data_IF_250010519058
#
_entry.id   IF_250010519058
#
_cell.length_a   1.000
_cell.length_b   1.000
_cell.length_c   1.000
_cell.angle_alpha   90.00
_cell.angle_beta   90.00
_cell.angle_gamma   90.00
#
_symmetry.space_group_name_H-M   'P 1'
#
loop_
_entity.id
_entity.type
_entity.pdbx_description
1 polymer ?
#
# COMPACT_ATOMS: atom_id res chain seq x y z
N UNK A 1 -0.84 4.22 20.65
CA UNK A 1 -0.32 6.15 20.59
C UNK A 1 -1.86 6.54 19.93
N UNK A 2 -1.63 7.77 20.96
CA UNK A 2 -2.97 8.75 20.69
C UNK A 2 -2.53 9.84 19.68
N UNK A 3 -3.27 9.59 18.82
CA UNK A 3 -3.05 10.44 17.25
C UNK A 3 -2.40 9.44 16.10
N UNK A 4 -1.41 10.54 15.33
CA UNK A 4 -0.79 9.68 14.32
C UNK A 4 1.05 10.47 14.62
N UNK A 5 1.63 9.45 14.90
CA UNK A 5 3.32 9.76 14.56
C UNK A 5 3.75 9.95 13.16
N UNK A 6 4.62 10.89 13.19
CA UNK A 6 5.50 10.98 11.25
C UNK A 6 6.94 10.95 11.38
N UNK A 7 7.33 10.06 10.80
CA UNK A 7 8.66 9.70 10.35
C UNK A 7 8.91 9.78 9.19
N UNK A 8 10.08 10.24 8.86
CA UNK A 8 11.04 9.95 7.09
C UNK A 8 11.99 9.15 7.09
N UNK A 9 12.03 7.71 6.23
CA UNK A 9 12.93 6.93 6.36
C UNK A 9 13.37 6.85 4.52
N UNK A 10 14.63 7.27 4.78
CA UNK A 10 15.28 7.30 3.31
C UNK A 10 15.97 5.83 3.06
N UNK A 11 15.47 5.63 1.80
CA UNK A 11 15.74 3.90 1.14
C UNK A 11 16.50 4.39 0.03
N UNK A 12 17.64 2.87 -0.83
CA UNK A 12 17.92 3.31 -1.74
C UNK A 12 17.71 1.92 -1.76
N UNK A 13 17.19 2.21 -3.72
CA UNK A 13 16.45 0.73 -4.69
C UNK A 13 17.65 1.22 -5.69
N UNK A 14 18.39 0.18 -6.13
CA UNK A 14 19.52 0.01 -7.21
C UNK A 14 20.07 1.56 -6.75
N UNK A 15 20.27 2.73 -7.92
CA UNK A 15 20.68 3.75 -7.93
C UNK A 15 19.76 4.43 -7.76
N UNK A 16 18.38 4.36 -7.04
CA UNK A 16 17.49 5.34 -7.00
C UNK A 16 17.97 5.84 -5.38
N UNK A 17 17.39 6.73 -4.59
CA UNK A 17 17.13 6.99 -3.39
C UNK A 17 15.65 7.29 -3.21
N UNK A 18 14.90 6.71 -2.19
CA UNK A 18 13.62 7.45 -1.95
C UNK A 18 12.77 7.40 -0.60
N UNK A 19 12.88 8.85 -0.10
CA UNK A 19 11.89 9.05 1.15
C UNK A 19 10.83 8.65 1.30
N UNK A 20 10.81 7.26 2.08
CA UNK A 20 9.51 7.59 3.12
C UNK A 20 9.26 8.11 3.86
N UNK A 21 8.01 8.79 3.55
CA UNK A 21 7.13 9.53 4.46
C UNK A 21 5.91 8.31 5.31
N UNK A 22 6.48 7.94 6.40
CA UNK A 22 5.37 6.85 7.47
C UNK A 22 4.92 7.45 8.62
N UNK A 23 3.20 7.26 8.36
CA UNK A 23 2.78 7.38 8.94
C UNK A 23 1.76 6.63 10.19
N UNK A 24 2.41 6.52 11.12
CA UNK A 24 1.68 5.52 12.25
C UNK A 24 0.43 6.21 12.65
N UNK A 25 -0.42 5.23 12.73
CA UNK A 25 -1.88 5.77 13.26
C UNK A 25 -2.14 4.94 13.95
N UNK A 26 -3.18 5.68 15.49
CA UNK A 26 -3.68 4.78 16.24
C UNK A 26 -5.10 3.55 15.66
N UNK A 27 -4.65 2.56 15.55
CA UNK A 27 -5.85 1.49 15.41
C UNK A 27 -6.75 1.31 16.58
N UNK A 28 -6.93 2.35 17.27
CA UNK A 28 -8.25 2.47 18.29
C UNK A 28 -9.33 2.42 17.72
N UNK A 29 -11.03 2.31 17.69
CA UNK A 29 -11.85 2.70 17.13
C UNK A 29 -12.67 4.05 17.58
N UNK A 30 -12.00 4.83 18.11
CA UNK A 30 -11.83 5.91 19.00
C UNK A 30 -11.78 6.95 18.11
N UNK A 31 -10.82 6.77 17.29
CA UNK A 31 -10.34 7.72 15.99
C UNK A 31 -10.43 7.28 14.45
N UNK A 32 -11.38 6.36 14.64
CA UNK A 32 -11.83 6.04 13.03
C UNK A 32 -11.80 7.82 12.06
N UNK A 33 -12.25 8.36 12.60
CA UNK A 33 -13.05 9.67 11.71
C UNK A 33 -11.73 10.08 11.31
N UNK A 34 -10.65 10.38 11.92
CA UNK A 34 -9.44 10.70 11.91
C UNK A 34 -8.26 10.31 10.84
N UNK A 35 -8.67 9.06 10.51
CA UNK A 35 -8.31 8.04 9.82
C UNK A 35 -7.91 8.60 8.13
N UNK A 36 -9.27 9.22 7.71
CA UNK A 36 -9.39 9.69 6.22
C UNK A 36 -8.02 10.41 6.09
N UNK A 37 -8.07 11.38 6.79
CA UNK A 37 -7.17 12.76 6.40
C UNK A 37 -5.62 11.97 6.59
N UNK A 38 -5.13 10.94 6.42
CA UNK A 38 -4.10 9.93 6.50
C UNK A 38 -3.76 9.31 5.54
N UNK A 39 -4.84 8.94 4.84
CA UNK A 39 -5.03 7.99 3.72
C UNK A 39 -5.05 8.15 2.36
N UNK A 40 -5.04 10.47 2.33
CA UNK A 40 -4.90 10.81 1.26
C UNK A 40 -3.78 11.44 0.51
N UNK A 41 -3.90 10.48 -0.74
CA UNK A 41 -2.29 10.62 -1.60
C UNK A 41 -1.29 10.17 -1.01
N UNK A 42 -1.56 8.52 -0.10
CA UNK A 42 -1.45 7.62 0.24
C UNK A 42 -0.95 6.82 -0.96
N UNK A 43 0.29 6.20 -1.21
CA UNK A 43 0.92 5.31 -2.46
C UNK A 43 0.89 4.01 -1.70
N UNK A 44 1.57 3.27 -0.73
CA UNK A 44 1.17 2.49 -0.06
C UNK A 44 0.43 2.55 1.43
N UNK A 45 -0.18 1.38 1.53
CA UNK A 45 -0.64 1.24 2.86
C UNK A 45 -0.03 -0.39 3.52
N UNK A 46 0.61 -0.13 4.59
CA UNK A 46 0.79 -1.71 5.81
C UNK A 46 -0.34 -1.88 6.56
N UNK A 47 -1.28 -2.33 6.30
CA UNK A 47 -2.46 -3.12 7.31
C UNK A 47 -2.00 -4.44 8.15
N UNK A 48 -1.93 -3.72 9.58
CA UNK A 48 -1.44 -5.07 10.00
C UNK A 48 -1.71 -5.55 10.86
N UNK A 49 -2.11 -6.82 11.11
CA UNK A 49 -3.02 -7.60 12.35
C UNK A 49 -1.62 -8.50 13.08
N UNK A 50 -2.56 -9.63 13.83
CA UNK A 50 -1.46 -10.31 14.72
C UNK A 50 -2.04 -12.14 14.53
N UNK A 51 -0.55 -12.12 13.88
CA UNK A 51 -1.10 -13.96 13.29
C UNK A 51 -1.62 -14.70 14.62
N UNK A 52 -1.86 -14.08 16.09
CA UNK A 52 -1.94 -15.14 17.23
C UNK A 52 -3.60 -15.29 17.04
N UNK A 53 -4.05 -13.89 16.70
CA UNK A 53 -5.53 -13.08 17.07
C UNK A 53 -6.35 -13.35 15.67
N UNK A 54 -7.19 -13.87 15.70
CA UNK A 54 -7.96 -13.72 14.39
C UNK A 54 -9.38 -12.55 14.74
N UNK A 55 -9.39 -11.78 15.63
CA UNK A 55 -10.09 -10.72 15.91
C UNK A 55 -9.36 -9.36 15.48
N UNK A 56 -8.01 -9.53 15.71
CA UNK A 56 -7.54 -8.59 14.54
C UNK A 56 -7.50 -8.63 13.00
N UNK A 57 -7.70 -9.87 12.96
CA UNK A 57 -7.73 -10.29 11.27
C UNK A 57 -8.98 -9.64 10.44
N UNK A 58 -9.70 -9.82 11.77
CA UNK A 58 -11.21 -9.11 10.91
C UNK A 58 -11.07 -7.97 11.33
N UNK A 59 -10.49 -7.25 11.67
CA UNK A 59 -10.28 -5.84 11.81
C UNK A 59 -9.14 -5.01 10.57
N UNK A 60 -8.54 -5.63 10.58
CA UNK A 60 -7.70 -5.77 9.03
C UNK A 60 -8.35 -5.59 8.11
N UNK A 61 -9.31 -6.50 7.86
CA UNK A 61 -10.17 -6.62 6.68
C UNK A 61 -11.11 -4.99 6.48
N UNK A 62 -11.66 -5.03 7.65
CA UNK A 62 -12.44 -4.10 7.55
C UNK A 62 -11.76 -2.56 7.39
N UNK A 63 -10.50 -2.43 7.67
CA UNK A 63 -9.41 -1.07 7.50
C UNK A 63 -9.27 -1.25 6.19
N UNK A 64 -8.63 -2.13 5.15
CA UNK A 64 -8.55 -3.05 3.52
C UNK A 64 -9.53 -2.04 3.36
N UNK A 65 -10.62 -2.50 2.96
CA UNK A 65 -12.29 -2.12 2.64
C UNK A 65 -11.95 -0.70 2.80
N UNK A 66 -12.34 -0.12 4.45
CA UNK A 66 -12.17 1.52 4.39
C UNK A 66 -10.82 2.10 3.46
N UNK A 67 -10.01 1.73 2.98
CA UNK A 67 -8.89 2.16 2.85
C UNK A 67 -8.95 2.38 0.65
N UNK A 68 -9.46 1.37 0.40
CA UNK A 68 -9.81 0.70 -0.91
C UNK A 68 -10.86 1.80 -1.33
N UNK A 69 -12.05 2.15 -0.71
CA UNK A 69 -12.94 3.11 -0.64
C UNK A 69 -12.35 4.53 -0.57
N UNK A 70 -11.02 4.92 -0.11
CA UNK A 70 -10.92 6.04 0.35
C UNK A 70 -9.62 6.73 -0.89
N UNK A 71 -9.01 6.02 -1.34
CA UNK A 71 -7.96 5.99 -2.16
C UNK A 71 -7.86 4.69 -3.18
N UNK A 72 -8.36 4.49 -4.30
CA UNK A 72 -8.51 3.04 -5.22
C UNK A 72 -7.15 3.38 -5.68
N UNK A 73 -6.06 3.83 -5.44
CA UNK A 73 -4.54 4.20 -6.19
C UNK A 73 -3.75 3.22 -5.50
N UNK A 74 -3.76 3.42 -3.34
CA UNK A 74 -3.25 3.08 -3.00
C UNK A 74 -2.86 1.21 -3.04
N UNK A 75 -1.56 1.30 -2.86
CA UNK A 75 -0.96 -0.26 -3.05
C UNK A 75 -0.92 -0.94 -1.85
N UNK A 76 -1.94 -2.66 -1.11
CA UNK A 76 -1.76 -2.21 0.17
C UNK A 76 -1.34 -3.77 0.30
N UNK A 77 -0.07 -3.87 1.55
CA UNK A 77 0.32 -4.47 1.96
C UNK A 77 -0.18 -5.28 3.29
N UNK A 78 -0.33 -6.54 3.52
CA UNK A 78 -0.91 -7.10 4.27
C UNK A 78 0.06 -7.18 5.59
N UNK A 79 0.14 -7.42 6.70
CA UNK A 79 1.21 -7.85 7.52
C UNK A 79 0.75 -8.34 8.55
N UNK A 80 1.09 -9.63 8.92
CA UNK A 80 0.76 -10.44 9.97
C UNK A 80 1.95 -10.12 11.09
N UNK A 81 1.73 -9.66 12.56
CA UNK A 81 2.91 -9.15 13.17
C UNK A 81 3.08 -10.25 14.11
N UNK A 82 3.92 -10.22 14.98
CA UNK A 82 4.58 -11.22 15.89
C UNK A 82 4.50 -12.68 15.27
N UNK A 83 5.32 -12.78 14.51
CA UNK A 83 5.63 -13.66 13.74
C UNK A 83 6.91 -15.38 14.87
N UNK A 84 7.19 -13.90 16.04
CA UNK A 84 8.33 -14.50 16.72
C UNK A 84 7.44 -15.80 17.70
N UNK A 85 5.86 -15.48 18.21
CA UNK A 85 5.26 -16.03 19.00
C UNK A 85 4.92 -17.55 18.16
N UNK A 86 5.03 -17.58 17.14
CA UNK A 86 5.16 -18.65 15.86
C UNK A 86 5.97 -19.95 15.91
N UNK A 87 7.57 -18.97 16.02
CA UNK A 87 8.35 -19.36 16.18
C UNK A 87 8.93 -20.33 17.51
N UNK A 88 8.21 -19.74 18.16
CA UNK A 88 8.31 -20.23 19.48
C UNK A 88 7.14 -21.36 20.02
N UNK A 89 6.00 -21.00 19.47
CA UNK A 89 5.02 -22.19 19.40
C UNK A 89 3.91 -22.41 18.36
N UNK A 90 4.03 -22.86 16.91
CA UNK A 90 3.33 -23.11 16.04
C UNK A 90 1.85 -22.48 16.37
N UNK A 91 1.53 -23.67 17.35
CA UNK A 91 0.15 -24.09 17.98
C UNK A 91 -0.59 -22.53 18.46
N UNK A 92 -0.16 -21.56 18.54
CA UNK A 92 -0.55 -20.36 18.90
C UNK A 92 -1.28 -19.09 17.30
N UNK A 93 -0.70 -19.82 16.30
CA UNK A 93 -1.22 -19.50 15.19
C UNK A 93 -2.74 -19.46 15.10
N UNK A 94 -3.59 -18.22 15.72
CA UNK A 94 -4.55 -18.22 15.32
C UNK A 94 -5.77 -17.80 14.28
N UNK A 95 -4.96 -17.56 12.94
CA UNK A 95 -5.41 -17.03 11.73
C UNK A 95 -4.87 -18.35 10.64
N UNK A 96 -5.40 -18.73 9.89
CA UNK A 96 -5.14 -20.00 9.12
C UNK A 96 -4.06 -18.95 7.94
N UNK A 97 -3.11 -19.49 7.52
CA UNK A 97 -2.43 -19.24 6.29
C UNK A 97 -3.10 -19.22 4.92
N UNK A 98 -4.35 -20.02 4.74
CA UNK A 98 -4.83 -20.18 3.16
C UNK A 98 -6.12 -19.12 3.51
N UNK A 99 -6.62 -18.66 4.94
CA UNK A 99 -7.93 -17.92 4.43
C UNK A 99 -7.27 -16.23 4.50
N UNK A 100 -5.80 -15.96 4.83
CA UNK A 100 -4.91 -14.82 4.72
C UNK A 100 -4.88 -14.73 3.13
N UNK A 101 -4.19 -15.93 2.38
CA UNK A 101 -3.95 -15.64 1.44
C UNK A 101 -4.98 -15.91 0.12
N UNK A 102 -6.19 -16.29 0.33
CA UNK A 102 -6.70 -16.32 -0.32
C UNK A 102 -8.01 -14.86 -0.28
N UNK A 103 -8.05 -13.75 0.87
CA UNK A 103 -8.26 -12.83 0.89
C UNK A 103 -7.10 -11.81 0.40
N UNK A 104 -5.79 -12.14 0.94
CA UNK A 104 -5.52 -10.88 -0.05
C UNK A 104 -5.24 -11.13 -1.78
N UNK A 105 -5.13 -11.94 -2.31
CA UNK A 105 -5.29 -12.14 -3.42
C UNK A 105 -6.56 -11.21 -3.89
N UNK A 106 -7.66 -11.93 -3.31
CA UNK A 106 -9.23 -10.95 -3.74
C UNK A 106 -8.77 -9.39 -3.21
N UNK A 107 -8.04 -9.02 -2.19
CA UNK A 107 -8.12 -7.53 -2.03
C UNK A 107 -6.77 -7.08 -2.79
N UNK A 108 -6.27 -8.11 -4.04
CA UNK A 108 -4.99 -7.60 -4.51
C UNK A 108 -3.79 -6.76 -3.41
N UNK A 109 -4.07 -7.69 -2.01
CA UNK A 109 -2.33 -7.39 -1.34
C UNK A 109 -1.48 -7.84 -1.28
N UNK A 110 -0.33 -7.69 -1.09
CA UNK A 110 1.12 -8.18 -0.98
C UNK A 110 1.36 -8.59 0.83
N UNK A 111 1.29 -9.97 1.11
CA UNK A 111 1.33 -10.74 2.52
C UNK A 111 3.12 -10.67 3.02
N UNK A 112 2.79 -10.08 4.43
CA UNK A 112 4.27 -10.10 5.17
C UNK A 112 3.95 -10.56 5.97
N UNK A 113 4.82 -11.71 6.64
CA UNK A 113 4.82 -12.21 8.10
C UNK A 113 6.51 -11.49 9.17
N UNK A 114 5.91 -10.51 10.31
CA UNK A 114 6.80 -9.94 10.53
C UNK A 114 7.04 -10.03 11.78
N UNK A 115 8.18 -9.43 12.74
CA UNK A 115 7.96 -9.40 14.38
C UNK A 115 8.91 -8.24 14.48
N UNK A 116 8.21 -7.02 15.29
CA UNK A 116 8.69 -6.19 15.55
C UNK A 116 9.78 -5.82 16.49
N UNK A 117 9.45 -7.51 17.39
CA UNK A 117 10.60 -7.77 18.33
C UNK A 117 11.86 -8.16 18.14
N UNK A 118 12.23 -8.88 17.04
CA UNK A 118 13.42 -9.50 16.34
C UNK A 118 13.90 -8.53 15.10
N UNK A 119 12.88 -8.06 14.82
CA UNK A 119 12.96 -6.75 13.30
C UNK A 119 12.98 -8.03 11.78
N UNK A 120 12.42 -9.23 11.97
CA UNK A 120 12.73 -10.35 11.25
C UNK A 120 11.24 -9.59 9.97
N UNK A 121 12.00 -9.61 9.07
CA UNK A 121 11.29 -8.80 8.00
C UNK A 121 10.38 -7.79 7.68
N UNK A 122 10.92 -6.86 8.76
CA UNK A 122 10.17 -5.39 8.92
C UNK A 122 10.89 -4.47 7.95
N UNK A 123 12.28 -4.46 7.88
CA UNK A 123 13.14 -3.93 6.48
C UNK A 123 13.01 -4.45 5.19
N UNK A 124 12.34 -5.81 5.29
CA UNK A 124 12.56 -6.28 3.80
C UNK A 124 10.86 -5.75 3.26
N UNK A 125 10.39 -5.94 4.07
CA UNK A 125 8.42 -4.93 4.21
C UNK A 125 9.16 -3.82 3.84
N UNK A 126 9.32 -2.56 4.08
CA UNK A 126 9.89 -1.16 3.68
C UNK A 126 10.56 -0.85 2.10
N UNK A 127 11.70 -1.87 2.15
CA UNK A 127 12.24 -2.09 1.29
C UNK A 127 11.49 -2.66 -0.01
N UNK A 128 10.59 -3.62 -0.11
CA UNK A 128 9.78 -3.87 -1.01
C UNK A 128 8.38 -3.12 -1.17
N UNK A 129 8.09 -1.94 -0.86
CA UNK A 129 7.26 -0.52 -0.48
C UNK A 129 8.15 -0.13 -1.39
N UNK A 130 9.52 0.38 -1.17
CA UNK A 130 9.93 1.38 -1.55
C UNK A 130 10.94 0.89 -3.79
N UNK A 131 10.76 -0.38 -3.76
CA UNK A 131 10.87 -1.20 -4.77
C UNK A 131 9.66 -0.80 -5.60
N UNK A 132 8.61 -1.10 -5.17
CA UNK A 132 7.10 -1.53 -5.60
C UNK A 132 6.93 0.23 -6.39
N UNK A 133 7.24 1.39 -5.37
CA UNK A 133 7.07 2.59 -5.94
C UNK A 133 7.79 2.77 -7.03
N UNK A 134 9.32 2.53 -7.00
CA UNK A 134 9.87 2.93 -8.19
C UNK A 134 9.95 2.24 -9.18
N UNK A 135 9.61 0.71 -9.29
CA UNK A 135 8.95 0.20 -10.77
C UNK A 135 7.54 0.60 -10.94
N UNK A 136 6.36 1.50 -10.40
CA UNK A 136 5.34 1.44 -10.38
C UNK A 136 5.75 3.09 -11.38
N UNK A 137 6.82 4.21 -10.74
CA UNK A 137 6.67 5.40 -11.49
C UNK A 137 7.96 5.17 -12.83
N UNK A 138 8.92 4.14 -12.63
CA UNK A 138 9.51 3.84 -13.96
C UNK A 138 8.21 3.55 -14.89
N UNK A 139 6.93 2.60 -14.55
CA UNK A 139 6.39 2.45 -15.66
C UNK A 139 4.91 3.12 -16.44
N UNK A 140 4.73 4.54 -15.32
CA UNK A 140 4.02 5.45 -15.59
C UNK A 140 4.79 6.55 -16.80
N UNK A 141 6.02 6.66 -16.27
CA UNK A 141 7.22 7.40 -17.78
C UNK A 141 7.21 7.48 -18.81
N UNK A 142 7.81 5.39 -19.00
CA UNK A 142 7.58 5.07 -20.40
C UNK A 142 6.30 4.93 -21.19
N UNK A 143 5.35 4.78 -19.98
CA UNK A 143 3.75 5.05 -21.02
C UNK A 143 3.40 6.26 -21.53
N UNK A 144 3.72 7.40 -20.93
CA UNK A 144 3.61 8.41 -21.31
C UNK A 144 4.36 8.95 -22.48
N UNK A 145 5.89 8.81 -22.53
CA UNK A 145 6.57 8.73 -23.72
C UNK A 145 6.28 7.49 -25.03
N UNK A 146 5.30 6.62 -24.73
CA UNK A 146 4.56 6.06 -25.93
C UNK A 146 3.43 6.41 -25.68
N UNK A 147 2.76 7.55 -25.79
CA UNK A 147 1.68 8.13 -26.42
C UNK A 147 1.48 8.03 -28.16
N UNK A 148 1.18 6.99 -28.45
CA UNK A 148 0.83 6.53 -29.88
C UNK A 148 -0.14 7.47 -30.04
N UNK A 149 0.08 8.52 -31.01
CA UNK A 149 -0.76 9.58 -32.06
C UNK A 149 -1.16 9.27 -33.04
N UNK A 150 -2.80 8.49 -32.74
CA UNK A 150 -3.51 8.03 -33.20
C UNK A 150 -4.61 8.81 -34.17
N UNK A 151 -3.91 9.78 -34.35
CA UNK A 151 -4.81 11.18 -34.65
C UNK A 151 -4.61 12.53 -36.26
N UNK A 152 -3.21 11.43 -36.63
CA UNK A 152 -3.75 11.80 -38.35
C UNK A 152 -4.37 10.66 -38.92
N UNK A 153 -5.58 11.57 -39.30
CA UNK A 153 -6.61 11.67 -40.46
C UNK A 153 -6.02 12.99 -41.02
N UNK A 154 -5.61 13.05 -42.08
CA UNK A 154 -5.13 14.44 -43.52
C UNK A 154 -6.90 14.41 -43.98
N UNK A 155 -7.59 15.47 -43.56
CA UNK A 155 -8.21 15.99 -43.86
C UNK A 155 -8.52 17.42 -44.25
N UNK A 156 -7.86 17.91 -45.37
CA UNK A 156 -8.20 19.40 -46.03
C UNK A 156 -9.41 19.50 -46.08
N UNK A 157 -10.20 20.55 -45.38
CA UNK A 157 -11.17 21.02 -46.01
C UNK A 157 -11.57 22.49 -45.05
N UNK A 158 -11.52 23.61 -45.92
CA UNK A 158 -11.51 24.85 -45.94
C UNK A 158 -13.10 25.10 -44.91
N UNK A 159 -13.24 26.52 -44.27
CA UNK A 159 -14.16 27.35 -44.28
C UNK A 159 -13.95 28.66 -44.11
N UNK A 160 -13.96 29.02 -44.93
CA UNK A 160 -13.99 31.26 -44.80
C UNK A 160 -15.17 31.53 -43.92
N UNK A 161 -14.67 32.47 -43.06
CA UNK A 161 -15.60 33.47 -42.77
C UNK A 161 -14.77 35.14 -42.25
N UNK A 162 -15.80 36.16 -43.19
CA UNK A 162 -15.49 37.51 -43.49
C UNK A 162 -15.76 37.93 -42.10
N UNK A 163 -15.58 39.15 -41.55
CA UNK A 163 -16.44 39.91 -41.08
C UNK A 163 -15.45 41.07 -40.96
N UNK A 164 -15.90 42.65 -41.61
CA UNK A 164 -15.74 43.92 -41.29
C UNK A 164 -14.49 44.78 -41.53
#
# INVERSE_FOLDING_TARGET
TIGAAFVAKVMSVGDQTVTLGIWDTAGSERYEAMSRIYYRGARAAVVCYDLTNSSSFQRAKFWVNELQNCEEGCRIYLCGTKSDLLEEDRRKRGVDFHDVQDYADEVKAELFETSSKTGQSVDELFQKVAEDYIHFTAFQVMTEEKGVDLGQKSSTYFYSCCHH
#
